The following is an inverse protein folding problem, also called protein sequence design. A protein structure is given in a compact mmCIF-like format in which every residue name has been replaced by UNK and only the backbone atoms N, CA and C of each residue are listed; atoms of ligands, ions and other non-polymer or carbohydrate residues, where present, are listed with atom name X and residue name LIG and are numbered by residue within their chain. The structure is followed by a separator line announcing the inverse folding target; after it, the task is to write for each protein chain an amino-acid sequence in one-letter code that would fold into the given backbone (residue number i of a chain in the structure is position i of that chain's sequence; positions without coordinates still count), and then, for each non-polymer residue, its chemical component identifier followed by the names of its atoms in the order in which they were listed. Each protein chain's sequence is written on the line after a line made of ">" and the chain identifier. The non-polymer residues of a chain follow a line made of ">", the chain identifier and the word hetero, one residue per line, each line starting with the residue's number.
data_IF_819572438840
#
_entry.id   IF_819572438840
#
_cell.length_a   1.000
_cell.length_b   1.000
_cell.length_c   1.000
_cell.angle_alpha   90.00
_cell.angle_beta   90.00
_cell.angle_gamma   90.00
#
_symmetry.space_group_name_H-M   'P 1'
#
loop_
_entity.id
_entity.type
_entity.pdbx_description
1 polymer ?
#
# COMPACT_ATOMS: atom_id res chain seq x y z
N UNK A 1 75.57 -1.35 -5.22
CA UNK A 1 74.91 -2.51 -3.77
C UNK A 1 74.95 -3.92 -4.43
N UNK A 2 75.42 -5.06 -3.46
CA UNK A 2 75.53 -6.04 -4.03
C UNK A 2 74.17 -7.24 -4.27
N UNK A 3 74.20 -7.70 -5.11
CA UNK A 3 72.94 -8.52 -5.48
C UNK A 3 72.49 -9.51 -4.02
N UNK A 4 73.18 -9.17 -2.71
CA UNK A 4 73.10 -10.48 -2.18
C UNK A 4 72.25 -9.31 -1.06
N UNK A 5 72.82 -7.87 -1.31
CA UNK A 5 71.72 -7.12 -0.48
C UNK A 5 70.32 -6.68 -1.30
N UNK A 6 70.24 -7.15 -2.62
CA UNK A 6 68.83 -6.63 -2.67
C UNK A 6 68.27 -7.92 -2.82
N UNK A 7 68.39 -9.12 -2.45
CA UNK A 7 67.77 -10.18 -2.04
C UNK A 7 67.15 -10.24 -0.65
N UNK A 8 67.76 -10.17 0.01
CA UNK A 8 67.76 -9.38 1.22
C UNK A 8 66.57 -8.38 1.60
N UNK A 9 66.83 -7.16 1.43
CA UNK A 9 65.55 -5.90 0.82
C UNK A 9 64.36 -6.62 0.49
N UNK A 10 64.17 -7.97 -0.51
CA UNK A 10 63.35 -8.34 -1.15
C UNK A 10 62.97 -9.06 -0.56
N UNK A 11 63.74 -9.84 0.58
CA UNK A 11 62.81 -10.87 1.59
C UNK A 11 62.10 -10.45 2.30
N UNK A 12 62.60 -9.45 3.05
CA UNK A 12 62.23 -8.47 4.51
C UNK A 12 61.12 -7.61 3.93
N UNK A 13 60.86 -6.89 2.40
CA UNK A 13 59.47 -6.37 2.11
C UNK A 13 58.32 -7.60 1.76
N UNK A 14 58.83 -9.01 1.59
CA UNK A 14 57.74 -9.88 1.61
C UNK A 14 56.96 -10.31 2.56
N UNK A 15 58.11 -10.06 3.79
CA UNK A 15 57.72 -10.84 5.19
C UNK A 15 57.17 -9.42 5.95
N UNK A 16 57.68 -8.24 5.63
CA UNK A 16 57.39 -6.59 6.95
C UNK A 16 56.06 -5.77 5.67
N UNK A 17 55.68 -6.55 4.89
CA UNK A 17 54.44 -5.28 3.84
C UNK A 17 53.95 -6.76 4.06
N UNK A 18 52.59 -7.15 4.77
CA UNK A 18 51.62 -7.97 4.25
C UNK A 18 50.52 -7.28 3.68
N UNK A 19 50.19 -7.30 2.54
CA UNK A 19 49.26 -6.57 1.14
C UNK A 19 48.52 -8.11 1.48
N UNK A 20 48.22 -8.73 2.84
CA UNK A 20 47.30 -9.84 2.77
C UNK A 20 45.63 -9.10 2.73
N UNK A 21 45.53 -7.99 2.84
CA UNK A 21 43.96 -7.89 2.00
C UNK A 21 43.86 -8.23 0.60
N UNK A 22 43.96 -9.21 0.66
CA UNK A 22 43.11 -9.44 -0.45
C UNK A 22 42.15 -8.52 -1.07
N UNK A 23 42.28 -8.13 -2.17
CA UNK A 23 41.40 -6.84 -2.53
C UNK A 23 40.67 -7.85 -2.90
N UNK A 24 40.69 -9.14 -4.03
CA UNK A 24 39.98 -9.69 -4.01
C UNK A 24 38.59 -10.11 -2.51
N UNK A 25 39.00 -10.77 -1.61
CA UNK A 25 38.16 -10.93 -0.57
C UNK A 25 37.36 -9.42 0.11
N UNK A 26 38.36 -8.24 -0.04
CA UNK A 26 37.42 -6.78 0.25
C UNK A 26 36.10 -6.84 -1.04
N UNK A 27 36.60 -6.57 -2.48
CA UNK A 27 35.34 -6.48 -2.77
C UNK A 27 34.54 -7.81 -3.29
N UNK A 28 35.22 -9.09 -2.59
CA UNK A 28 33.91 -10.37 -2.55
C UNK A 28 33.21 -10.10 -0.88
N UNK A 29 33.42 -9.48 -0.20
CA UNK A 29 33.05 -8.96 0.94
C UNK A 29 32.35 -7.23 0.96
N UNK A 30 32.70 -6.82 0.08
CA UNK A 30 31.43 -5.55 -0.24
C UNK A 30 30.44 -6.00 -1.29
N UNK A 31 30.94 -6.80 -2.13
CA UNK A 31 29.61 -7.59 -3.27
C UNK A 31 28.48 -8.04 -2.27
N UNK A 32 29.22 -9.19 -1.45
CA UNK A 32 27.79 -9.60 -0.38
C UNK A 32 27.25 -8.74 0.15
N UNK A 33 28.13 -7.71 0.35
CA UNK A 33 27.12 -6.76 1.64
C UNK A 33 25.73 -5.71 0.85
N UNK A 34 26.36 -5.53 -0.58
CA UNK A 34 25.57 -4.67 -1.43
C UNK A 34 24.79 -5.78 -1.69
N UNK A 35 24.66 -6.96 -1.90
CA UNK A 35 23.89 -8.06 -2.70
C UNK A 35 22.80 -8.41 -1.62
N UNK A 36 23.45 -8.50 0.28
CA UNK A 36 22.23 -8.25 0.58
C UNK A 36 21.71 -7.58 1.28
N UNK A 37 21.74 -6.35 0.97
CA UNK A 37 21.16 -4.70 1.16
C UNK A 37 20.22 -5.14 0.18
N UNK A 38 20.48 -5.17 -1.24
CA UNK A 38 19.46 -5.32 -2.39
C UNK A 38 18.43 -6.40 -2.32
N UNK A 39 18.50 -7.66 -1.78
CA UNK A 39 17.72 -8.76 -1.24
C UNK A 39 16.92 -8.44 -0.12
N UNK A 40 17.45 -7.21 0.61
CA UNK A 40 16.77 -6.77 1.90
C UNK A 40 15.84 -5.74 1.53
N UNK A 41 16.05 -4.72 0.77
CA UNK A 41 14.88 -3.75 -0.19
C UNK A 41 14.40 -4.20 -0.66
N UNK A 42 14.53 -5.71 -1.57
CA UNK A 42 13.35 -6.41 -1.92
C UNK A 42 12.41 -7.10 -1.32
N UNK A 43 13.11 -7.75 -0.37
CA UNK A 43 11.70 -8.00 0.63
C UNK A 43 11.19 -7.33 1.20
N UNK A 44 11.43 -5.94 1.66
CA UNK A 44 10.63 -4.71 2.64
C UNK A 44 9.47 -4.53 1.40
N UNK A 45 9.94 -4.10 0.22
CA UNK A 45 8.72 -3.92 -0.84
C UNK A 45 8.17 -4.76 -1.16
N UNK A 46 8.42 -6.16 -1.24
CA UNK A 46 7.04 -7.12 -1.47
C UNK A 46 6.10 -6.95 -0.47
N UNK A 47 7.09 -6.70 1.00
CA UNK A 47 5.93 -6.56 2.28
C UNK A 47 4.92 -5.55 2.26
N UNK A 48 5.47 -4.74 1.66
CA UNK A 48 4.66 -3.04 1.67
C UNK A 48 3.63 -3.40 0.76
N UNK A 49 4.04 -4.20 -0.58
CA UNK A 49 3.28 -4.16 -1.54
C UNK A 49 2.44 -5.02 -1.38
N UNK A 50 2.56 -6.58 -0.44
CA UNK A 50 1.63 -7.05 -0.40
C UNK A 50 0.56 -6.55 0.70
N UNK A 51 0.99 -6.17 1.88
CA UNK A 51 0.04 -5.26 2.94
C UNK A 51 -0.64 -4.39 1.94
N UNK A 52 -0.16 -3.79 1.20
CA UNK A 52 -1.16 -2.72 0.60
C UNK A 52 -2.14 -3.13 0.44
N UNK A 53 -1.80 -4.44 -0.73
CA UNK A 53 -2.96 -5.47 -1.69
C UNK A 53 -3.95 -6.21 -0.31
N UNK A 54 -3.49 -6.13 0.66
CA UNK A 54 -4.15 -7.08 1.16
C UNK A 54 -5.41 -5.95 2.39
N UNK A 55 -4.88 -4.86 2.08
CA UNK A 55 -5.78 -3.71 2.77
C UNK A 55 -6.59 -2.74 1.34
N UNK A 56 -6.53 -3.27 0.34
CA UNK A 56 -7.29 -2.75 -1.27
C UNK A 56 -8.34 -3.71 -0.77
N UNK A 57 -8.11 -5.00 -0.53
CA UNK A 57 -8.76 -6.35 -0.68
C UNK A 57 -10.24 -6.37 0.48
N UNK A 58 -9.61 -5.61 1.74
CA UNK A 58 -10.09 -5.71 3.12
C UNK A 58 -10.89 -4.08 2.67
N UNK A 59 -10.66 -3.23 2.28
CA UNK A 59 -11.23 -1.80 2.01
C UNK A 59 -12.80 -2.30 0.79
N UNK A 60 -12.48 -2.98 -0.03
CA UNK A 60 -13.26 -3.84 -1.07
C UNK A 60 -14.40 -4.67 -0.28
N UNK A 61 -14.31 -5.44 0.25
CA UNK A 61 -14.79 -6.55 1.06
C UNK A 61 -15.71 -5.57 1.88
N UNK A 62 -15.43 -4.58 2.60
CA UNK A 62 -16.06 -3.62 3.92
C UNK A 62 -17.06 -2.61 2.88
N UNK A 63 -16.25 -2.13 1.44
CA UNK A 63 -17.07 -1.15 0.32
C UNK A 63 -18.56 -2.28 0.16
N UNK A 64 -18.42 -3.64 -0.02
CA UNK A 64 -19.24 -4.32 -0.63
C UNK A 64 -20.38 -4.83 0.54
N UNK A 65 -20.03 -5.00 1.18
CA UNK A 65 -20.83 -4.83 2.93
C UNK A 65 -21.62 -3.66 3.59
N UNK A 66 -21.30 -2.73 3.21
CA UNK A 66 -21.77 -1.34 3.05
C UNK A 66 -22.61 -1.45 2.13
N UNK A 67 -22.44 -1.51 1.20
CA UNK A 67 -23.56 -1.47 -0.65
C UNK A 67 -24.33 -2.52 0.03
N UNK A 68 -24.43 -3.95 0.60
CA UNK A 68 -25.32 -4.78 0.76
C UNK A 68 -26.16 -3.98 1.81
N UNK A 69 -26.18 -3.36 2.72
CA UNK A 69 -26.85 -3.14 4.21
C UNK A 69 -27.70 -2.15 3.36
N UNK A 70 -26.94 -1.41 2.81
CA UNK A 70 -27.56 -0.02 1.28
C UNK A 70 -28.85 -0.72 0.82
N UNK A 71 -28.67 -1.72 -0.14
CA UNK A 71 -30.00 -2.53 -0.63
C UNK A 71 -30.74 -3.55 0.45
N UNK A 72 -30.54 -3.49 1.54
CA UNK A 72 -31.22 -4.25 2.58
C UNK A 72 -32.34 -3.46 3.24
N UNK A 73 -32.31 -2.10 3.08
CA UNK A 73 -32.83 -0.81 3.93
C UNK A 73 -33.53 -0.29 2.80
N UNK A 74 -33.70 -0.51 1.33
CA UNK A 74 -34.22 -0.15 0.32
C UNK A 74 -33.10 1.13 -0.18
N UNK A 75 -32.13 1.78 0.64
CA UNK A 75 -31.34 2.85 0.66
C UNK A 75 -30.49 3.17 -0.60
N UNK A 76 -31.10 3.90 -2.30
CA UNK A 76 -30.59 3.54 -3.46
C UNK A 76 -29.15 4.34 -3.48
N UNK A 77 -28.27 3.37 -3.79
CA UNK A 77 -27.06 4.08 -3.67
C UNK A 77 -26.22 3.90 -5.50
N UNK A 78 -26.18 4.64 -5.76
CA UNK A 78 -25.60 5.00 -7.37
C UNK A 78 -24.62 4.38 -7.82
N UNK A 79 -23.40 4.65 -7.12
CA UNK A 79 -22.36 4.70 -7.31
C UNK A 79 -21.26 4.64 -6.05
N UNK A 80 -20.38 3.49 -5.91
CA UNK A 80 -19.66 3.57 -4.79
C UNK A 80 -17.82 3.45 -5.60
N UNK A 81 -17.28 4.60 -4.83
CA UNK A 81 -16.08 5.38 -5.48
C UNK A 81 -15.12 4.94 -4.18
N UNK A 82 -14.29 4.10 -4.25
CA UNK A 82 -13.13 3.96 -3.08
C UNK A 82 -11.65 4.33 -3.80
N UNK A 83 -11.23 5.11 -2.95
CA UNK A 83 -9.91 6.19 -3.21
C UNK A 83 -8.70 5.31 -2.07
N UNK A 84 -7.77 4.83 -2.14
CA UNK A 84 -6.56 4.77 -0.87
C UNK A 84 -5.57 6.26 -1.04
N UNK A 85 -5.95 6.28 0.09
CA UNK A 85 -5.39 7.57 0.64
C UNK A 85 -3.52 7.51 1.16
N UNK A 86 -3.72 6.42 1.89
CA UNK A 86 -2.26 5.86 2.30
C UNK A 86 -2.30 4.33 2.01
N UNK A 87 -1.36 4.00 2.38
CA UNK A 87 -0.85 2.30 2.36
C UNK A 87 -2.11 1.90 3.60
N UNK A 88 -2.27 2.23 4.46
CA UNK A 88 -3.56 2.01 5.25
C UNK A 88 -4.74 2.57 5.83
N UNK A 89 -5.44 3.67 4.86
CA UNK A 89 -6.35 4.67 5.02
C UNK A 89 -6.96 4.87 3.62
N UNK A 90 -8.10 4.44 3.81
CA UNK A 90 -9.33 4.18 2.06
C UNK A 90 -10.50 5.03 2.49
N UNK A 91 -10.88 6.49 1.76
CA UNK A 91 -11.70 6.98 1.72
C UNK A 91 -12.98 6.39 0.65
N UNK A 92 -14.29 6.08 0.76
CA UNK A 92 -15.34 5.14 0.43
C UNK A 92 -16.36 6.05 0.13
N UNK A 93 -16.46 6.90 -1.10
CA UNK A 93 -17.54 7.98 -1.60
C UNK A 93 -18.18 7.18 -2.03
N UNK A 94 -19.84 7.13 -1.46
CA UNK A 94 -21.03 6.73 -1.94
C UNK A 94 -21.84 7.94 -2.59
N UNK A 95 -22.33 7.49 -3.92
CA UNK A 95 -23.26 8.75 -4.60
C UNK A 95 -24.89 7.71 -4.06
N UNK A 96 -25.46 9.05 -3.40
CA UNK A 96 -27.04 8.36 -3.37
C UNK A 96 -28.44 8.82 -3.84
N UNK A 97 -28.69 8.08 -4.66
CA UNK A 97 -29.82 8.70 -4.83
C UNK A 97 -30.63 9.89 -4.32
N UNK A 98 -31.48 11.11 -4.75
CA UNK A 98 -31.68 12.47 -3.94
C UNK A 98 -33.16 11.88 -3.15
N UNK A 99 -34.09 11.13 -3.48
CA UNK A 99 -34.76 10.70 -2.40
C UNK A 99 -34.34 9.86 -1.42
N UNK A 100 -33.62 8.51 -1.90
CA UNK A 100 -32.96 7.92 -0.89
C UNK A 100 -31.88 9.23 0.03
N UNK A 101 -31.67 10.07 -0.40
CA UNK A 101 -30.20 10.79 0.60
C UNK A 101 -31.41 11.96 1.87
N UNK A 102 -32.95 11.96 0.99
CA UNK A 102 -33.79 12.56 2.30
C UNK A 102 -34.50 11.80 3.51
N UNK A 103 -34.46 10.40 2.58
CA UNK A 103 -35.20 9.45 3.16
C UNK A 103 -35.01 9.32 4.85
N UNK A 104 -35.90 8.89 5.90
CA UNK A 104 -35.09 8.62 7.08
C UNK A 104 -34.25 7.20 7.31
N UNK A 105 -34.73 5.93 5.85
CA UNK A 105 -33.52 4.93 5.79
C UNK A 105 -31.66 5.50 6.00
N UNK A 106 -31.74 7.10 5.49
CA UNK A 106 -30.64 7.11 5.85
C UNK A 106 -29.89 7.08 6.99
N UNK A 107 -30.40 7.48 8.10
CA UNK A 107 -29.90 7.27 9.41
C UNK A 107 -29.98 5.30 9.77
N UNK A 108 -30.47 4.91 9.63
CA UNK A 108 -30.66 3.40 9.88
C UNK A 108 -29.18 2.93 8.74
N UNK A 109 -29.03 3.30 7.72
CA UNK A 109 -27.41 3.34 6.82
C UNK A 109 -26.34 3.88 7.68
N UNK A 110 -26.33 5.16 7.89
CA UNK A 110 -25.46 6.00 8.61
C UNK A 110 -25.18 5.17 9.88
N UNK A 111 -26.15 4.46 10.58
CA UNK A 111 -25.81 3.72 12.05
C UNK A 111 -24.86 2.58 11.75
N UNK A 112 -25.59 1.42 10.61
CA UNK A 112 -24.85 0.85 10.02
C UNK A 112 -23.50 0.76 9.81
N UNK A 113 -23.14 1.89 8.76
CA UNK A 113 -21.68 2.50 8.64
C UNK A 113 -21.05 2.57 9.44
N UNK A 114 -21.35 3.40 10.53
CA UNK A 114 -20.54 3.58 11.91
C UNK A 114 -20.23 2.43 12.72
N UNK A 115 -21.08 1.63 12.87
CA UNK A 115 -20.71 0.26 13.49
C UNK A 115 -19.75 -0.39 12.85
N UNK A 116 -19.95 -1.13 11.48
CA UNK A 116 -19.01 -1.52 10.61
C UNK A 116 -18.00 -1.04 10.93
N UNK A 117 -17.33 0.39 10.80
CA UNK A 117 -16.22 1.46 10.88
C UNK A 117 -15.76 1.14 12.15
N UNK A 118 -16.46 1.36 12.59
CA UNK A 118 -15.92 0.95 14.38
C UNK A 118 -15.90 -0.83 14.82
N UNK A 119 -15.71 -1.64 13.62
CA UNK A 119 -15.58 -3.13 13.83
C UNK A 119 -14.31 -3.29 13.20
N UNK A 120 -13.81 -2.50 12.29
CA UNK A 120 -13.31 -2.74 11.30
C UNK A 120 -11.40 -1.91 11.45
N UNK A 121 -12.08 -0.47 11.94
CA UNK A 121 -11.00 0.08 11.78
C UNK A 121 -9.72 -0.09 13.12
N UNK A 122 -8.57 0.23 12.51
CA UNK A 122 -7.37 -0.07 13.65
C UNK A 122 -6.29 0.43 13.26
N UNK A 123 -5.28 0.12 14.04
CA UNK A 123 -3.64 0.96 13.62
C UNK A 123 -3.60 0.26 12.57
N UNK A 124 -3.68 -0.77 11.96
CA UNK A 124 -3.68 -1.04 10.50
C UNK A 124 -4.30 -0.53 9.36
N UNK A 125 -5.25 0.12 9.63
CA UNK A 125 -6.12 -0.46 8.61
C UNK A 125 -7.44 1.08 9.37
N UNK A 126 -7.73 1.51 7.84
CA UNK A 126 -8.88 2.82 8.44
C UNK A 126 -9.53 3.17 6.80
N UNK A 127 -10.84 3.02 7.23
CA UNK A 127 -12.26 3.00 6.24
C UNK A 127 -12.40 4.27 6.68
N UNK A 128 -12.73 4.94 5.34
CA UNK A 128 -13.95 6.12 6.29
C UNK A 128 -14.76 6.09 4.89
N UNK A 129 -16.33 6.59 5.10
CA UNK A 129 -17.25 6.58 4.27
C UNK A 129 -17.65 8.10 3.97
N UNK A 130 -18.10 8.63 2.79
CA UNK A 130 -18.90 9.36 2.46
C UNK A 130 -20.02 9.56 1.62
N UNK A 131 -21.07 10.06 1.97
CA UNK A 131 -21.99 10.68 1.49
C UNK A 131 -22.33 11.70 0.41
N UNK A 132 -23.08 11.99 -0.56
CA UNK A 132 -23.24 12.59 -1.25
C UNK A 132 -24.70 12.04 -2.16
N UNK A 133 -25.83 13.38 -2.07
CA UNK A 133 -26.59 12.99 -2.95
C UNK A 133 -26.44 13.45 -4.48
N UNK A 134 -26.66 12.61 -5.48
CA UNK A 134 -26.34 12.81 -7.05
C UNK A 134 -27.33 14.00 -7.56
N UNK A 135 -25.91 14.64 -7.74
CA UNK A 135 -26.31 16.24 -7.80
C UNK A 135 -26.61 16.42 -9.38
N UNK A 136 -25.76 15.71 -10.02
CA UNK A 136 -25.67 16.47 -11.48
C UNK A 136 -24.64 16.04 -12.13
N UNK A 137 -23.73 16.71 -13.18
CA UNK A 137 -22.84 16.15 -13.63
C UNK A 137 -21.66 16.65 -12.29
N UNK A 138 -21.22 14.93 -12.15
CA UNK A 138 -19.85 14.59 -11.26
C UNK A 138 -19.12 14.63 -12.67
N UNK A 139 -17.78 15.44 -12.14
CA UNK A 139 -16.99 15.27 -13.22
C UNK A 139 -15.75 14.52 -12.77
N UNK A 140 -16.20 13.24 -13.27
CA UNK A 140 -15.18 12.16 -13.27
C UNK A 140 -13.60 11.68 -13.43
N UNK A 141 -13.58 12.89 -14.28
CA UNK A 141 -11.46 13.60 -14.58
C UNK A 141 -10.84 13.43 -13.76
N UNK A 142 -11.71 14.39 -12.63
CA UNK A 142 -10.78 15.44 -11.42
C UNK A 142 -10.80 13.58 -10.25
N UNK A 143 -12.01 13.15 -10.03
CA UNK A 143 -12.14 11.81 -9.49
C UNK A 143 -10.80 10.64 -9.91
N UNK A 144 -10.80 10.67 -10.61
CA UNK A 144 -9.27 9.75 -11.21
C UNK A 144 -7.86 10.86 -11.61
N UNK A 145 -8.50 11.82 -10.74
CA UNK A 145 -6.74 12.62 -10.82
C UNK A 145 -5.85 12.41 -9.72
N UNK A 146 -6.83 12.01 -8.41
CA UNK A 146 -6.20 12.08 -7.44
C UNK A 146 -5.51 10.37 -6.87
N UNK A 147 -5.34 9.53 -8.10
CA UNK A 147 -4.73 8.44 -8.03
C UNK A 147 -5.61 7.08 -7.77
N UNK A 148 -5.53 5.92 -7.06
CA UNK A 148 -6.37 4.49 -7.83
C UNK A 148 -7.70 4.64 -6.74
N UNK A 149 -8.43 4.28 -8.50
CA UNK A 149 -10.07 4.69 -7.86
C UNK A 149 -10.51 3.36 -8.64
N UNK A 150 -11.07 2.95 -7.15
CA UNK A 150 -12.38 1.56 -8.00
C UNK A 150 -13.49 1.81 -7.98
N UNK A 151 -14.17 1.05 -8.99
CA UNK A 151 -15.73 1.60 -9.24
C UNK A 151 -15.94 -0.21 -8.91
N UNK A 152 -17.00 0.08 -7.89
CA UNK A 152 -17.77 -1.25 -7.82
C UNK A 152 -18.80 -1.74 -9.13
N UNK A 153 -18.37 -2.59 -9.17
CA UNK A 153 -19.41 -3.19 -10.78
C UNK A 153 -20.45 -4.33 -10.24
N UNK A 154 -21.63 -4.52 -9.92
CA UNK A 154 -22.08 -5.95 -9.10
C UNK A 154 -21.74 -6.35 -10.12
N UNK A 155 -21.80 -8.03 -10.25
CA UNK A 155 -21.39 -9.18 -11.04
C UNK A 155 -22.71 -9.66 -11.34
N UNK A 156 -23.10 -9.17 -12.29
CA UNK A 156 -24.55 -9.92 -13.00
C UNK A 156 -24.03 -11.36 -13.05
N UNK A 157 -24.76 -12.15 -12.17
CA UNK A 157 -25.11 -13.68 -12.29
C UNK A 157 -26.55 -13.78 -13.19
#
# INVERSE_FOLDING_TARGET
>A
MSEAQIFQDDLLNSLTNPNWKNESIEVAKSKAYNDGFKKGMNVKELALKNFFISNIEKATLISEEVYKKFNESGFICKQMILKAIDLKSFDVLCIIDKESYLSEARKIVYKSIREIKKANNSNEFFINFLMMPDGGEIDYSLIKSEGFTLKYEPKTR
#
